data_IF_782024519047
#
_entry.id   IF_782024519047
#
_cell.length_a   1.000
_cell.length_b   1.000
_cell.length_c   1.000
_cell.angle_alpha   90.00
_cell.angle_beta   90.00
_cell.angle_gamma   90.00
#
_symmetry.space_group_name_H-M   'P 1'
#
loop_
_entity.id
_entity.type
_entity.pdbx_description
1 polymer ?
#
# COMPACT_ATOMS: atom_id res chain seq x y z
N UNK A 1 16.82 14.60 -20.38
CA UNK A 1 16.45 14.03 -19.82
C UNK A 1 15.69 13.27 -19.78
N UNK A 2 15.75 11.72 -19.90
CA UNK A 2 14.90 10.69 -20.33
C UNK A 2 14.03 9.49 -19.65
N UNK A 3 14.32 9.69 -18.45
CA UNK A 3 13.86 9.35 -17.02
C UNK A 3 12.84 10.84 -16.44
N UNK A 4 11.28 10.86 -16.54
CA UNK A 4 10.82 11.81 -16.08
C UNK A 4 10.80 10.91 -14.02
N UNK A 5 10.39 11.92 -13.66
CA UNK A 5 10.49 11.65 -11.97
C UNK A 5 9.24 11.69 -11.76
N UNK A 6 8.89 10.24 -11.74
CA UNK A 6 7.21 9.98 -11.65
C UNK A 6 6.99 8.45 -11.34
N UNK A 7 6.08 8.15 -10.68
CA UNK A 7 5.59 6.58 -10.34
C UNK A 7 4.62 6.47 -10.19
N UNK A 8 4.09 6.07 -11.91
CA UNK A 8 3.22 5.71 -11.98
C UNK A 8 2.32 4.42 -11.73
N UNK A 9 2.47 3.17 -11.93
CA UNK A 9 2.26 2.30 -11.06
C UNK A 9 3.30 1.42 -9.99
N UNK A 10 2.70 1.20 -8.61
CA UNK A 10 3.76 0.20 -7.43
C UNK A 10 2.71 -1.51 -7.99
N UNK A 11 3.70 -2.11 -8.50
CA UNK A 11 3.30 -3.37 -8.31
C UNK A 11 3.49 -3.99 -7.50
N UNK A 12 3.11 -4.80 -6.96
CA UNK A 12 2.79 -6.11 -5.52
C UNK A 12 3.00 -7.36 -6.05
N UNK A 13 3.96 -8.26 -6.04
CA UNK A 13 3.79 -9.47 -5.80
C UNK A 13 2.82 -10.55 -5.41
N UNK A 14 2.17 -11.26 -5.26
CA UNK A 14 1.22 -11.41 -4.35
C UNK A 14 1.15 -13.14 -4.46
N UNK A 15 0.90 -13.83 -3.61
CA UNK A 15 0.35 -15.25 -3.72
C UNK A 15 -0.63 -15.10 -4.19
N UNK A 16 -1.38 -14.72 -4.61
CA UNK A 16 -3.30 -15.26 -4.62
C UNK A 16 -3.57 -14.02 -5.05
N UNK A 17 -3.73 -13.49 -6.13
CA UNK A 17 -4.24 -11.89 -6.74
C UNK A 17 -5.58 -12.02 -6.37
N UNK A 18 -6.88 -12.74 -6.55
CA UNK A 18 -8.01 -12.62 -5.66
C UNK A 18 -8.24 -12.57 -4.17
N UNK A 19 -7.38 -13.17 -3.37
CA UNK A 19 -7.23 -13.26 -1.76
C UNK A 19 -7.17 -11.49 -2.38
N UNK A 20 -5.62 -10.85 -2.62
CA UNK A 20 -5.59 -9.50 -2.24
C UNK A 20 -6.30 -8.54 -2.92
N UNK A 21 -7.13 -9.06 -4.04
CA UNK A 21 -7.80 -8.03 -4.36
C UNK A 21 -9.50 -7.79 -3.49
N UNK A 22 -9.89 -9.30 -2.75
CA UNK A 22 -10.77 -9.04 -2.29
C UNK A 22 -10.28 -8.27 -0.47
N UNK A 23 -9.17 -8.41 -0.27
CA UNK A 23 -8.59 -7.54 0.91
C UNK A 23 -8.69 -5.73 0.69
N UNK A 24 -7.91 -5.62 -0.53
CA UNK A 24 -8.19 -3.70 -1.29
C UNK A 24 -9.55 -3.58 -1.36
N UNK A 25 -10.39 -4.34 -1.65
CA UNK A 25 -11.63 -4.03 -1.97
C UNK A 25 -12.31 -3.92 -0.69
N UNK A 26 -12.06 -4.54 0.51
CA UNK A 26 -12.57 -4.48 1.66
C UNK A 26 -12.15 -3.59 2.59
N UNK A 27 -11.37 -2.45 2.28
CA UNK A 27 -10.90 -1.35 2.47
C UNK A 27 -11.57 -0.11 1.75
N UNK A 28 -12.15 -0.59 1.10
CA UNK A 28 -13.16 0.59 0.10
C UNK A 28 -11.93 1.03 -1.17
N UNK A 29 -11.23 0.59 -1.93
CA UNK A 29 -10.10 0.96 -2.69
C UNK A 29 -11.33 0.29 -4.27
N UNK A 30 -11.23 1.38 -5.02
CA UNK A 30 -11.84 1.10 -5.89
C UNK A 30 -10.86 0.35 -7.40
N UNK A 31 -11.21 -0.57 -7.42
CA UNK A 31 -10.57 -1.66 -8.46
C UNK A 31 -10.92 -1.24 -9.58
N UNK A 32 -9.61 -1.32 -10.82
CA UNK A 32 -9.52 -0.59 -12.40
C UNK A 32 -10.55 -1.48 -13.07
N UNK A 33 -11.64 -1.34 -13.73
CA UNK A 33 -12.06 -1.98 -14.70
C UNK A 33 -11.61 -3.12 -15.98
N UNK A 34 -10.22 -2.41 -16.17
CA UNK A 34 -9.60 -2.92 -16.93
C UNK A 34 -8.28 -4.18 -16.22
N UNK A 35 -8.61 -4.64 -15.09
CA UNK A 35 -8.29 -5.63 -14.78
C UNK A 35 -8.39 -6.83 -15.28
N UNK A 36 -7.85 -7.70 -15.24
CA UNK A 36 -7.87 -9.14 -15.68
C UNK A 36 -7.41 -10.12 -14.04
N UNK A 37 -7.88 -11.04 -14.17
CA UNK A 37 -7.65 -12.78 -13.50
C UNK A 37 -6.22 -12.64 -12.78
N UNK A 38 -4.93 -12.90 -13.69
CA UNK A 38 -4.15 -12.71 -13.42
C UNK A 38 -3.40 -11.45 -12.94
N UNK A 39 -3.75 -9.72 -13.30
CA UNK A 39 -3.36 -8.94 -12.76
C UNK A 39 -5.09 -7.87 -12.44
N UNK A 40 -4.74 -7.33 -11.30
CA UNK A 40 -5.90 -6.64 -10.88
C UNK A 40 -4.55 -4.56 -10.39
N UNK A 41 -5.85 -3.83 -10.92
CA UNK A 41 -4.91 -2.26 -11.26
C UNK A 41 -6.80 -1.75 -9.88
N UNK A 42 -5.85 -1.01 -8.95
CA UNK A 42 -6.50 -0.20 -7.87
C UNK A 42 -6.16 1.71 -8.07
N UNK A 43 -7.00 1.98 -8.35
CA UNK A 43 -6.84 3.86 -8.23
C UNK A 43 -6.22 4.37 -7.08
N UNK A 44 -5.15 5.03 -6.57
CA UNK A 44 -5.00 5.85 -5.76
C UNK A 44 -5.00 7.31 -6.19
N UNK A 45 -4.87 8.08 -5.39
CA UNK A 45 -4.92 9.64 -5.33
C UNK A 45 -3.55 9.78 -6.39
N UNK A 46 -2.43 9.46 -6.48
CA UNK A 46 -1.37 9.98 -6.92
C UNK A 46 -0.30 9.14 -8.32
N UNK A 47 -1.31 7.65 -7.66
CA UNK A 47 -0.61 6.22 -8.76
C UNK A 47 -1.32 5.67 -8.64
N UNK A 48 -1.26 4.29 -8.97
CA UNK A 48 -2.01 2.94 -9.45
C UNK A 48 -1.33 1.67 -8.16
N UNK A 49 -1.73 1.02 -7.47
CA UNK A 49 -1.50 -0.17 -6.82
C UNK A 49 -1.46 -1.09 -8.18
N UNK A 50 -0.51 -2.04 -8.55
CA UNK A 50 -0.75 -3.35 -9.63
C UNK A 50 -0.46 -4.52 -8.17
N UNK A 51 -1.52 -5.73 -8.18
CA UNK A 51 -1.46 -6.66 -7.33
C UNK A 51 -1.19 -7.70 -8.92
N UNK A 52 0.27 -8.61 -8.75
CA UNK A 52 0.31 -9.26 -9.58
C UNK A 52 0.96 -10.79 -8.85
N UNK A 53 0.75 -11.84 -9.80
CA UNK A 53 0.99 -13.37 -8.90
C UNK A 53 2.70 -13.54 -8.68
N UNK A 54 2.79 -13.81 -7.92
CA UNK A 54 4.35 -13.61 -7.07
C UNK A 54 5.20 -14.12 -8.31
N UNK A 55 5.01 -15.93 -9.19
CA UNK A 55 5.55 -16.35 -10.15
C UNK A 55 5.63 -15.64 -11.36
N UNK A 56 4.62 -15.14 -11.31
CA UNK A 56 4.35 -14.40 -13.01
C UNK A 56 5.08 -13.27 -13.07
N UNK A 57 5.77 -12.16 -11.90
CA UNK A 57 5.82 -10.96 -11.72
C UNK A 57 7.60 -11.62 -11.44
N UNK A 58 8.36 -12.26 -11.31
CA UNK A 58 9.89 -13.01 -11.21
C UNK A 58 10.18 -13.22 -12.45
N UNK A 59 8.93 -13.97 -13.64
CA UNK A 59 9.00 -14.31 -14.70
C UNK A 59 9.45 -13.20 -15.73
N UNK A 60 7.97 -12.23 -15.44
CA UNK A 60 8.15 -10.81 -15.91
C UNK A 60 9.70 -10.53 -15.33
N UNK A 61 9.90 -10.00 -14.54
CA UNK A 61 11.37 -9.03 -14.54
C UNK A 61 12.55 -9.92 -14.54
N UNK A 62 12.26 -11.00 -14.91
CA UNK A 62 14.03 -12.19 -15.03
C UNK A 62 14.61 -12.11 -13.62
N UNK A 63 14.01 -12.05 -12.58
CA UNK A 63 15.25 -12.37 -11.20
C UNK A 63 15.55 -13.47 -11.17
N UNK A 64 17.04 -13.83 -10.99
CA UNK A 64 17.45 -14.79 -10.67
C UNK A 64 17.78 -15.09 -8.99
N UNK A 65 17.44 -15.79 -8.23
CA UNK A 65 17.29 -15.81 -6.67
C UNK A 65 16.40 -15.16 -6.24
N UNK A 66 15.26 -15.49 -6.45
CA UNK A 66 14.11 -14.72 -5.89
C UNK A 66 14.29 -14.64 -4.46
N UNK A 67 14.21 -13.85 -3.33
CA UNK A 67 13.59 -14.58 -2.17
C UNK A 67 12.58 -13.72 -1.80
N UNK A 68 11.41 -14.76 -0.89
CA UNK A 68 10.33 -13.75 -0.48
C UNK A 68 9.83 -13.72 1.21
N UNK A 69 11.28 -14.26 1.86
CA UNK A 69 11.33 -14.39 3.53
C UNK A 69 11.89 -13.29 3.92
N UNK A 70 12.27 -12.19 3.44
CA UNK A 70 12.27 -11.07 4.02
C UNK A 70 12.23 -9.82 3.88
N UNK A 71 12.44 -8.42 4.87
CA UNK A 71 11.80 -7.24 4.72
C UNK A 71 12.47 -6.62 3.13
N UNK A 72 11.73 -6.85 2.89
CA UNK A 72 12.13 -5.95 1.31
C UNK A 72 12.28 -4.57 1.16
N UNK A 73 12.63 -4.01 2.37
CA UNK A 73 13.75 -2.35 2.36
C UNK A 73 12.49 -1.09 1.79
N UNK A 74 11.21 -1.75 1.46
CA UNK A 74 10.13 -0.34 1.37
C UNK A 74 9.07 -0.69 2.16
N UNK A 75 8.39 0.53 2.49
CA UNK A 75 7.21 0.91 3.06
C UNK A 75 6.29 1.48 2.45
N UNK A 76 5.20 1.56 2.34
CA UNK A 76 4.15 2.76 1.77
C UNK A 76 3.14 3.47 2.52
N UNK A 77 3.32 4.74 2.39
CA UNK A 77 2.49 5.26 3.76
C UNK A 77 1.20 5.84 3.18
N UNK A 78 0.13 5.79 3.40
CA UNK A 78 -0.89 6.39 3.80
C UNK A 78 -0.68 7.40 5.17
N UNK A 79 -1.53 8.53 4.38
CA UNK A 79 -1.46 10.00 5.19
C UNK A 79 -2.72 10.21 5.29
N UNK A 80 -3.02 10.47 6.85
CA UNK A 80 -4.44 10.61 7.06
C UNK A 80 -4.69 11.84 8.13
N UNK A 81 -5.76 12.19 8.00
CA UNK A 81 -6.05 13.90 8.85
C UNK A 81 -6.38 13.95 10.36
N UNK A 82 -6.29 12.82 10.98
CA UNK A 82 -6.44 12.91 12.65
C UNK A 82 -5.63 11.67 13.01
N UNK A 83 -5.16 11.32 14.64
CA UNK A 83 -4.79 10.44 15.14
C UNK A 83 -6.12 9.71 15.32
N UNK A 84 -7.24 9.77 15.87
CA UNK A 84 -8.37 9.06 15.70
C UNK A 84 -8.79 8.19 14.40
N UNK A 85 -8.51 8.70 13.58
CA UNK A 85 -8.42 8.15 12.04
C UNK A 85 -7.19 7.18 11.66
N UNK A 86 -6.20 7.39 12.27
CA UNK A 86 -5.32 6.29 12.10
C UNK A 86 -5.69 4.84 12.90
N UNK A 87 -6.09 5.08 14.87
CA UNK A 87 -6.27 4.07 14.70
C UNK A 87 -7.48 3.24 14.47
N UNK A 88 -8.81 3.80 13.71
CA UNK A 88 -10.11 3.37 12.66
C UNK A 88 -9.31 3.17 11.86
N UNK A 89 -8.07 3.64 10.69
CA UNK A 89 -7.68 2.78 9.64
C UNK A 89 -6.80 1.64 9.94
N UNK A 90 -6.39 1.27 11.31
CA UNK A 90 -5.19 0.01 11.34
C UNK A 90 -6.48 -1.17 11.32
N UNK A 91 -7.51 -0.63 12.95
CA UNK A 91 -8.64 -1.33 13.06
C UNK A 91 -9.48 -1.81 11.52
N UNK A 92 -9.73 -1.41 10.63
CA UNK A 92 -10.43 -1.34 9.52
C UNK A 92 -9.65 -2.87 8.72
N UNK A 93 -8.37 -2.24 8.40
CA UNK A 93 -6.91 -2.64 7.95
C UNK A 93 -6.92 -4.54 8.26
N UNK A 94 -6.89 -4.62 9.92
CA UNK A 94 -7.02 -5.88 10.47
C UNK A 94 -8.29 -6.43 10.50
N UNK A 95 -9.39 -6.09 10.57
CA UNK A 95 -11.09 -6.56 10.11
C UNK A 95 -10.90 -6.95 8.63
N UNK A 96 -10.19 -6.42 7.53
CA UNK A 96 -10.00 -6.54 6.44
C UNK A 96 -9.18 -7.97 6.11
N UNK A 97 -8.42 -8.14 6.95
CA UNK A 97 -7.12 -9.13 7.11
C UNK A 97 -6.07 -9.14 7.20
N UNK A 98 -5.59 -7.76 7.55
CA UNK A 98 -4.19 -7.54 7.40
C UNK A 98 -3.77 -7.96 8.94
N UNK A 99 -2.55 -8.28 9.23
CA UNK A 99 -1.19 -8.22 10.24
C UNK A 99 -1.13 -6.91 10.86
N UNK A 100 -1.32 -6.78 12.21
CA UNK A 100 -0.96 -5.23 12.92
C UNK A 100 -0.03 -5.16 13.01
N UNK A 101 0.82 -4.90 12.84
CA UNK A 101 2.65 -4.94 13.35
C UNK A 101 2.74 -3.62 14.28
N UNK A 102 2.88 -2.73 14.21
CA UNK A 102 2.94 -1.46 15.48
C UNK A 102 1.48 -1.07 15.36
N UNK A 103 1.18 -0.79 16.71
CA UNK A 103 -0.28 0.31 16.80
C UNK A 103 -0.10 1.81 16.58
N UNK A 104 -1.09 2.46 16.73
CA UNK A 104 -0.60 3.57 16.65
C UNK A 104 0.16 4.44 18.15
N UNK A 105 0.96 5.58 17.40
CA UNK A 105 2.05 5.44 18.62
C UNK A 105 2.29 7.19 18.11
N UNK A 106 2.72 7.99 19.61
CA UNK A 106 3.27 9.09 19.05
C UNK A 106 4.48 9.02 18.75
N UNK A 107 4.76 9.93 17.69
CA UNK A 107 6.21 10.31 17.14
C UNK A 107 6.65 11.60 16.83
N UNK A 108 7.41 11.85 16.93
CA UNK A 108 8.44 13.20 16.98
C UNK A 108 7.85 14.41 15.78
N UNK A 109 7.10 13.88 15.01
CA UNK A 109 6.30 14.54 13.59
C UNK A 109 4.59 14.11 14.00
N UNK A 110 4.39 13.45 14.48
CA UNK A 110 2.36 13.26 14.65
C UNK A 110 2.45 12.28 15.35
N UNK A 111 1.39 10.99 14.69
CA UNK A 111 1.04 10.35 15.26
C UNK A 111 0.92 9.18 14.10
N UNK A 112 1.36 7.79 14.53
CA UNK A 112 1.72 6.45 13.01
C UNK A 112 1.60 4.93 13.84
N UNK A 113 0.89 4.39 12.49
CA UNK A 113 1.44 2.46 12.75
C UNK A 113 1.38 2.40 11.59
N UNK A 114 1.47 0.70 12.03
CA UNK A 114 1.83 -0.33 11.01
C UNK A 114 1.17 -1.31 10.61
N UNK A 115 0.78 -1.81 8.88
CA UNK A 115 0.65 -3.11 9.18
C UNK A 115 0.89 -4.27 7.70
N UNK A 116 0.91 -5.06 8.11
CA UNK A 116 1.59 -5.65 7.05
C UNK A 116 0.00 -6.34 5.76
N UNK A 117 0.18 -6.17 5.18
CA UNK A 117 -1.21 -7.13 3.97
C UNK A 117 -0.63 -8.31 3.95
N UNK A 118 -1.90 -9.46 3.34
CA UNK A 118 -1.53 -10.68 3.61
C UNK A 118 -0.69 -11.16 2.76
N UNK A 119 0.13 -10.39 1.92
CA UNK A 119 1.44 -11.13 1.37
C UNK A 119 2.43 -10.72 2.06
N UNK A 120 2.80 -9.76 3.55
CA UNK A 120 3.49 -8.97 4.16
C UNK A 120 4.02 -7.45 3.27
N UNK A 121 3.41 -7.09 2.31
CA UNK A 121 3.28 -5.96 2.18
C UNK A 121 3.30 -4.91 3.48
N UNK A 122 4.47 -4.07 3.71
CA UNK A 122 4.03 -3.47 4.92
C UNK A 122 3.48 -1.84 4.21
N UNK A 123 2.61 -1.37 5.01
CA UNK A 123 1.46 -0.04 5.04
C UNK A 123 1.95 0.63 6.32
N UNK A 124 2.55 1.53 6.26
CA UNK A 124 2.13 2.91 7.07
C UNK A 124 1.24 3.54 7.27
N UNK A 125 0.48 4.07 8.21
CA UNK A 125 -0.40 4.57 8.62
C UNK A 125 -0.37 6.16 9.18
N UNK A 126 -0.22 7.19 9.06
CA UNK A 126 0.47 8.16 9.54
C UNK A 126 -0.46 9.87 9.60
N UNK A 127 -0.61 10.15 10.37
CA UNK A 127 -1.07 11.78 10.91
C UNK A 127 0.30 12.51 11.12
N UNK A 128 0.24 13.42 10.12
CA UNK A 128 1.45 14.77 10.24
C UNK A 128 1.00 16.10 9.59
N UNK A 129 0.75 16.55 11.03
CA UNK A 129 0.57 17.82 10.66
C UNK A 129 1.57 18.88 9.53
N UNK A 130 2.29 18.42 9.64
CA UNK A 130 3.41 19.13 8.62
C UNK A 130 3.39 18.63 7.46
N UNK A 131 2.57 17.56 7.03
CA UNK A 131 2.18 17.38 5.25
C UNK A 131 1.06 17.60 5.25
N UNK A 132 0.75 18.46 5.01
CA UNK A 132 -1.14 19.04 4.96
C UNK A 132 -1.71 17.69 3.73
N UNK A 133 -2.98 17.53 3.86
CA UNK A 133 -3.83 16.80 2.98
C UNK A 133 -4.69 17.64 2.22
N UNK A 134 -4.40 17.70 0.52
CA UNK A 134 -4.96 18.47 0.08
C UNK A 134 -6.85 17.97 -0.44
N UNK A 135 -7.30 18.54 -1.01
CA UNK A 135 -8.80 17.95 -1.34
C UNK A 135 -8.84 16.66 -2.60
N UNK A 136 -7.75 16.42 -3.29
CA UNK A 136 -7.32 15.54 -4.34
C UNK A 136 -6.50 14.75 -3.69
N UNK A 137 -6.53 14.29 -1.67
CA UNK A 137 -6.28 13.35 -1.50
C UNK A 137 -4.68 13.45 -1.29
N UNK A 138 -3.23 14.28 -1.61
CA UNK A 138 -2.39 14.32 -2.18
C UNK A 138 -1.97 15.40 -0.83
N UNK A 139 -0.62 14.71 -0.23
CA UNK A 139 -0.02 15.46 0.56
C UNK A 139 0.98 16.60 0.17
N UNK A 140 1.66 17.27 0.68
CA UNK A 140 2.23 18.61 0.26
C UNK A 140 3.69 18.62 1.39
N UNK A 141 5.03 18.59 0.77
CA UNK A 141 6.36 17.97 1.36
C UNK A 141 6.78 19.42 0.99
N UNK A 142 7.51 19.94 1.39
CA UNK A 142 8.27 21.55 1.12
C UNK A 142 9.76 21.18 1.13
#
# INVERSE_FOLDING_TARGET
>A
MTIPARMSIITFGVADVARSVAFYEALGWERCTSSMDEIAWFRTADSYLGLFGWDDLIEDVRLVEPSRGSFGGTTHSINIETREAVDAALDEAVAAGATLLKPGTELPFGYGGYFADPDGHVWEVCYNPSFPIGPDGRIRID
#
